data_IF_116617727477
#
_entry.id   IF_116617727477
#
_cell.length_a   1.000
_cell.length_b   1.000
_cell.length_c   1.000
_cell.angle_alpha   90.00
_cell.angle_beta   90.00
_cell.angle_gamma   90.00
#
_symmetry.space_group_name_H-M   'P 1'
#
loop_
_entity.id
_entity.type
_entity.pdbx_description
1 polymer ?
#
# COMPACT_ATOMS: atom_id res chain seq x y z
N UNK A 1 39.42 27.25 -15.57
CA UNK A 1 37.62 27.14 -15.32
C UNK A 1 37.32 26.70 -14.65
N UNK A 2 36.98 26.40 -13.78
CA UNK A 2 36.75 25.25 -12.33
C UNK A 2 35.21 25.17 -13.06
N UNK A 3 35.30 23.75 -13.27
CA UNK A 3 33.71 23.03 -14.12
C UNK A 3 33.77 22.17 -12.63
N UNK A 4 33.31 22.96 -11.41
CA UNK A 4 32.23 22.36 -10.34
C UNK A 4 31.14 21.92 -10.66
N UNK A 5 30.80 20.43 -10.87
CA UNK A 5 30.37 19.55 -11.09
C UNK A 5 29.41 19.76 -9.73
N UNK A 6 28.06 20.52 -10.24
CA UNK A 6 27.33 20.35 -9.35
C UNK A 6 26.51 19.05 -8.69
N UNK A 7 26.84 18.28 -8.16
CA UNK A 7 26.03 17.28 -7.23
C UNK A 7 24.75 17.49 -7.34
N UNK A 8 23.93 16.67 -8.06
CA UNK A 8 22.28 16.53 -8.72
C UNK A 8 21.85 16.52 -7.29
N UNK A 9 21.10 17.65 -6.76
CA UNK A 9 20.92 17.12 -5.22
C UNK A 9 19.73 16.41 -4.96
N UNK A 10 20.28 15.30 -4.03
CA UNK A 10 19.61 14.23 -3.80
C UNK A 10 17.96 14.22 -3.61
N UNK A 11 17.43 13.51 -4.39
CA UNK A 11 15.73 13.59 -4.73
C UNK A 11 15.34 13.49 -3.43
N UNK A 12 14.31 14.64 -2.43
CA UNK A 12 13.99 14.08 -1.55
C UNK A 12 13.06 13.21 -0.65
N UNK A 13 13.21 12.42 -1.35
CA UNK A 13 12.67 10.74 -1.32
C UNK A 13 13.27 9.48 -2.55
N UNK A 14 14.55 9.67 -1.67
CA UNK A 14 15.39 8.55 -2.75
C UNK A 14 15.76 7.45 -2.79
N UNK A 15 14.42 6.72 -1.46
CA UNK A 15 14.87 5.15 -1.96
C UNK A 15 13.31 5.02 -2.86
N UNK A 16 12.30 5.40 -2.46
CA UNK A 16 11.61 5.80 -3.64
C UNK A 16 11.01 6.11 -5.10
N UNK A 17 12.50 6.88 -5.26
CA UNK A 17 12.27 7.80 -6.89
C UNK A 17 13.72 6.32 -7.22
N UNK A 18 14.32 5.80 -6.40
CA UNK A 18 15.28 3.87 -6.81
C UNK A 18 13.92 2.98 -7.17
N UNK A 19 13.15 3.03 -6.00
CA UNK A 19 11.84 2.29 -6.64
C UNK A 19 10.96 2.45 -7.64
N UNK A 20 10.94 3.85 -7.67
CA UNK A 20 9.57 4.03 -9.21
C UNK A 20 10.93 3.78 -10.18
N UNK A 21 11.90 4.07 -9.86
CA UNK A 21 12.86 3.59 -11.97
C UNK A 21 12.96 2.16 -11.74
N UNK A 22 12.98 1.42 -11.02
CA UNK A 22 13.09 -0.21 -10.88
C UNK A 22 11.97 -0.41 -11.63
N UNK A 23 10.35 -0.04 -10.56
CA UNK A 23 8.99 -0.31 -11.61
C UNK A 23 9.07 0.30 -12.80
N UNK A 24 9.74 1.53 -13.91
CA UNK A 24 9.87 1.48 -14.53
C UNK A 24 9.95 0.60 -15.59
N UNK A 25 11.30 0.60 -15.38
CA UNK A 25 12.01 -0.73 -16.01
C UNK A 25 11.35 -1.57 -16.11
N UNK A 26 10.97 -2.17 -15.24
CA UNK A 26 10.02 -3.69 -15.67
C UNK A 26 8.74 -3.32 -15.88
N UNK A 27 7.93 -2.73 -15.70
CA UNK A 27 6.27 -2.05 -16.39
C UNK A 27 6.40 -1.29 -17.38
N UNK A 28 7.24 -0.84 -17.72
CA UNK A 28 7.61 0.31 -18.55
C UNK A 28 6.76 1.66 -17.69
N UNK A 29 7.71 3.12 -18.30
CA UNK A 29 7.62 4.33 -18.07
C UNK A 29 5.98 4.85 -18.00
N UNK A 30 5.85 5.04 -19.08
CA UNK A 30 4.24 5.26 -19.02
C UNK A 30 2.99 4.99 -18.63
N UNK A 31 3.32 3.31 -17.58
CA UNK A 31 2.34 3.26 -17.04
C UNK A 31 2.46 3.46 -15.43
N UNK A 32 3.66 3.56 -14.79
CA UNK A 32 3.94 3.97 -13.83
C UNK A 32 3.92 5.55 -13.67
N UNK A 33 4.25 5.89 -14.85
CA UNK A 33 3.94 7.63 -14.33
C UNK A 33 2.43 8.00 -14.48
N UNK A 34 1.54 7.04 -15.84
CA UNK A 34 0.20 7.14 -15.00
C UNK A 34 -0.39 6.81 -13.92
N UNK A 35 -0.07 5.95 -13.35
CA UNK A 35 -0.50 5.32 -12.01
C UNK A 35 -0.09 6.62 -10.90
N UNK A 36 1.08 7.08 -11.04
CA UNK A 36 1.21 8.42 -10.05
C UNK A 36 0.60 10.06 -10.46
N UNK A 37 0.79 9.77 -11.98
CA UNK A 37 -0.67 11.07 -11.91
C UNK A 37 -2.13 10.69 -11.46
N UNK A 38 -2.69 9.66 -11.63
CA UNK A 38 -3.71 10.14 -11.34
C UNK A 38 -3.73 9.67 -9.91
N UNK A 39 -2.59 9.28 -9.12
CA UNK A 39 -2.73 9.08 -7.75
C UNK A 39 -2.71 10.57 -7.15
N UNK A 40 -1.73 11.83 -7.53
CA UNK A 40 -1.78 12.91 -7.12
C UNK A 40 -3.20 13.56 -7.13
N UNK A 41 -4.12 13.13 -8.94
CA UNK A 41 -4.92 13.86 -8.84
C UNK A 41 -6.61 13.18 -8.23
N UNK A 42 -6.24 12.27 -7.00
CA UNK A 42 -7.15 11.99 -5.81
C UNK A 42 -7.71 10.40 -5.98
N UNK A 43 -6.77 9.57 -6.72
CA UNK A 43 -7.58 8.08 -7.38
C UNK A 43 -6.31 7.59 -6.24
N UNK A 44 -6.80 6.11 -5.93
CA UNK A 44 -6.02 5.09 -4.55
C UNK A 44 -5.39 4.31 -5.53
N UNK A 45 -4.85 4.58 -6.48
CA UNK A 45 -3.44 3.89 -7.41
C UNK A 45 -2.36 3.96 -6.89
N UNK A 46 -1.62 4.84 -6.35
CA UNK A 46 -0.44 4.93 -5.69
C UNK A 46 -0.02 5.91 -4.57
N UNK A 47 0.68 4.70 -3.83
CA UNK A 47 1.41 6.29 -2.21
C UNK A 47 2.06 5.80 -1.63
N UNK A 48 3.18 6.31 -1.72
CA UNK A 48 4.70 6.75 -1.10
C UNK A 48 4.68 7.87 0.07
N UNK A 49 5.38 7.09 1.14
CA UNK A 49 5.94 7.94 2.06
C UNK A 49 7.33 7.75 2.43
N UNK A 50 7.98 8.94 2.91
CA UNK A 50 9.77 8.74 2.73
C UNK A 50 10.22 10.07 3.44
N UNK A 51 10.78 9.85 4.65
CA UNK A 51 11.53 11.31 5.43
C UNK A 51 10.36 12.13 5.81
N UNK A 52 9.05 11.93 5.61
CA UNK A 52 7.96 12.94 6.58
C UNK A 52 7.37 13.47 5.04
N UNK A 53 7.59 13.12 3.94
CA UNK A 53 7.14 13.57 2.64
C UNK A 53 6.13 12.54 2.03
N UNK A 54 4.99 13.01 1.81
CA UNK A 54 3.86 12.41 1.03
C UNK A 54 3.56 12.42 -0.54
N UNK A 55 3.77 11.16 -1.24
CA UNK A 55 2.87 11.72 -2.22
C UNK A 55 1.58 10.57 -2.84
N UNK A 56 0.66 11.32 -3.37
CA UNK A 56 0.13 10.45 -3.91
C UNK A 56 -1.58 10.46 -2.87
N UNK A 57 -2.43 9.41 -3.26
CA UNK A 57 -3.57 9.32 -2.65
C UNK A 57 -3.21 7.82 -1.74
N UNK A 58 -3.73 7.65 -0.49
CA UNK A 58 -3.89 6.65 0.12
C UNK A 58 -4.97 5.91 0.00
N UNK A 59 -5.19 4.58 -0.64
CA UNK A 59 -6.04 3.70 -0.59
C UNK A 59 -6.77 3.59 0.75
N UNK A 60 -7.91 4.16 0.82
CA UNK A 60 -8.66 3.90 1.78
C UNK A 60 -8.87 2.41 2.84
N UNK A 61 -8.08 3.21 3.89
CA UNK A 61 -8.55 1.16 4.95
C UNK A 61 -9.76 0.55 4.65
N UNK A 62 -9.43 -0.49 3.91
CA UNK A 62 -11.00 -0.94 3.67
C UNK A 62 -12.04 -1.49 4.22
N UNK A 63 -13.68 -1.17 4.01
CA UNK A 63 -14.72 -1.65 4.42
C UNK A 63 -14.61 -3.22 4.91
N UNK A 64 -13.62 -3.77 4.43
CA UNK A 64 -13.23 -5.25 4.34
C UNK A 64 -12.25 -5.50 5.27
N UNK A 65 -11.56 -5.06 5.81
CA UNK A 65 -9.94 -5.45 6.45
C UNK A 65 -10.68 -6.18 7.58
N UNK A 66 -10.03 -7.52 7.84
CA UNK A 66 -10.23 -8.46 8.89
C UNK A 66 -9.21 -8.04 9.83
N UNK A 67 -9.99 -7.18 10.92
CA UNK A 67 -8.78 -6.92 12.32
C UNK A 67 -9.04 -8.42 12.80
N UNK A 68 -7.29 -8.56 12.95
CA UNK A 68 -7.18 -9.93 13.97
C UNK A 68 -6.99 -9.20 14.97
N UNK A 69 -8.01 -8.91 15.71
CA UNK A 69 -8.42 -9.19 17.31
C UNK A 69 -9.36 -9.86 17.95
N UNK A 70 -9.61 -9.35 19.31
CA UNK A 70 -9.62 -10.80 20.26
C UNK A 70 -10.78 -11.41 19.78
N UNK A 71 -11.77 -10.93 19.20
CA UNK A 71 -12.82 -11.68 18.25
C UNK A 71 -12.77 -12.38 17.11
N UNK A 72 -11.08 -12.62 16.79
CA UNK A 72 -11.13 -13.48 15.47
C UNK A 72 -10.65 -14.48 16.12
N UNK A 73 -9.28 -14.10 17.00
CA UNK A 73 -9.05 -15.59 18.17
C UNK A 73 -9.83 -16.42 18.83
N UNK A 74 -10.95 -15.61 19.53
CA UNK A 74 -12.12 -16.43 20.20
C UNK A 74 -13.41 -16.88 19.35
N UNK A 75 -12.97 -17.34 17.95
CA UNK A 75 -13.73 -18.15 17.06
C UNK A 75 -13.54 -19.53 17.76
N UNK A 76 -13.99 -20.05 18.77
CA UNK A 76 -14.43 -21.44 19.22
C UNK A 76 -15.14 -22.15 17.96
N UNK A 77 -14.13 -22.99 17.06
CA UNK A 77 -14.11 -24.06 15.89
C UNK A 77 -14.43 -25.23 16.69
N UNK A 78 -15.93 -25.17 17.18
CA UNK A 78 -16.42 -26.56 17.68
C UNK A 78 -16.24 -27.55 16.61
N UNK A 79 -16.01 -28.58 17.48
CA UNK A 79 -16.02 -30.03 15.98
C UNK A 79 -16.62 -30.04 15.70
N UNK A 80 -16.32 -30.54 14.46
CA UNK A 80 -17.63 -31.17 13.81
C UNK A 80 -17.96 -29.72 12.83
N UNK A 81 -17.84 -28.47 13.10
CA UNK A 81 -18.17 -27.27 12.33
C UNK A 81 -17.74 -26.93 10.92
N UNK A 82 -18.66 -27.04 9.85
CA UNK A 82 -17.88 -26.90 8.41
C UNK A 82 -17.84 -25.26 8.05
N UNK A 83 -17.25 -24.38 9.05
CA UNK A 83 -17.58 -22.91 8.71
C UNK A 83 -17.94 -22.49 8.08
N UNK A 84 -19.34 -22.89 7.32
CA UNK A 84 -20.18 -22.06 6.95
C UNK A 84 -20.85 -20.63 7.82
N UNK A 85 -20.37 -20.80 9.10
CA UNK A 85 -20.10 -19.23 9.82
C UNK A 85 -19.66 -18.37 9.22
N UNK A 86 -18.58 -18.41 8.95
CA UNK A 86 -17.52 -17.53 8.72
C UNK A 86 -18.32 -16.59 7.76
N UNK A 87 -17.81 -15.25 8.30
CA UNK A 87 -18.17 -13.53 7.41
C UNK A 87 -19.60 -13.51 8.51
N UNK A 88 -20.15 -14.21 8.60
CA UNK A 88 -22.02 -14.00 9.15
C UNK A 88 -22.43 -13.04 10.40
N UNK A 89 -21.12 -12.79 10.99
CA UNK A 89 -21.05 -12.52 12.59
C UNK A 89 -22.04 -13.40 13.41
N UNK A 90 -22.19 -14.75 13.38
CA UNK A 90 -22.58 -15.84 14.29
C UNK A 90 -21.14 -16.64 14.28
N UNK A 91 -20.82 -16.85 16.03
CA UNK A 91 -20.28 -17.48 16.98
C UNK A 91 -20.85 -18.78 17.57
N UNK A 92 -19.75 -19.83 17.39
CA UNK A 92 -20.41 -21.04 17.83
C UNK A 92 -20.29 -20.90 19.62
N UNK A 93 -21.19 -21.85 19.90
CA UNK A 93 -21.32 -22.00 21.37
C UNK A 93 -20.62 -22.67 21.45
N UNK A 94 -19.75 -22.91 22.53
CA UNK A 94 -19.24 -24.02 23.70
C UNK A 94 -19.95 -24.95 23.99
#
# INVERSE_FOLDING_TARGET
MDTGVRKAASHPMPEIAAFVADMKAVFGEQEIDEAIRRSKAGEPTFYACENGRTVGTPTPTQTNVWRVDGAVRNRHYCAGCDGLCVGTAKSCRA
#
